data_IF_537831558099
#
_entry.id   IF_537831558099
#
_cell.length_a   1.000
_cell.length_b   1.000
_cell.length_c   1.000
_cell.angle_alpha   90.00
_cell.angle_beta   90.00
_cell.angle_gamma   90.00
#
_symmetry.space_group_name_H-M   'P 1'
#
loop_
_entity.id
_entity.type
_entity.pdbx_description
1 polymer ?
#
# COMPACT_ATOMS: atom_id res chain seq x y z
N UNK A 1 -72.09 16.62 8.94
CA UNK A 1 -70.81 17.12 8.98
C UNK A 1 -69.87 17.47 10.20
N UNK A 2 -69.22 16.89 11.56
CA UNK A 2 -68.52 17.77 12.54
C UNK A 2 -67.56 18.74 12.55
N UNK A 3 -67.81 19.44 13.56
CA UNK A 3 -67.07 20.64 13.68
C UNK A 3 -65.50 20.28 13.62
N UNK A 4 -65.17 18.96 14.14
CA UNK A 4 -64.03 18.51 14.39
C UNK A 4 -63.19 18.52 13.04
N UNK A 5 -63.83 18.05 12.16
CA UNK A 5 -63.54 18.01 10.82
C UNK A 5 -63.20 19.23 10.09
N UNK A 6 -63.63 20.28 10.14
CA UNK A 6 -63.61 21.99 9.90
C UNK A 6 -61.64 22.31 10.82
N UNK A 7 -61.94 22.21 12.24
CA UNK A 7 -60.79 22.16 12.97
C UNK A 7 -59.34 21.46 12.03
N UNK A 8 -59.81 20.00 11.94
CA UNK A 8 -58.75 19.18 11.29
C UNK A 8 -57.90 19.90 9.89
N UNK A 9 -58.89 20.52 9.08
CA UNK A 9 -58.65 20.83 7.65
C UNK A 9 -58.24 22.69 8.08
N UNK A 10 -58.57 23.29 9.10
CA UNK A 10 -57.85 24.88 9.81
C UNK A 10 -56.33 24.71 9.57
N UNK A 11 -56.20 23.30 10.29
CA UNK A 11 -55.14 23.01 11.11
C UNK A 11 -53.50 22.73 10.26
N UNK A 12 -53.96 21.62 8.88
CA UNK A 12 -53.38 21.51 8.19
C UNK A 12 -53.34 22.69 6.87
N UNK A 13 -54.02 23.78 6.87
CA UNK A 13 -53.91 24.46 5.93
C UNK A 13 -53.18 25.73 6.36
N UNK A 14 -53.14 25.62 7.99
CA UNK A 14 -52.11 26.81 8.26
C UNK A 14 -50.66 26.30 8.93
N UNK A 15 -50.36 25.19 8.39
CA UNK A 15 -48.58 24.93 8.40
C UNK A 15 -48.02 26.42 8.05
N UNK A 16 -47.55 27.21 9.22
CA UNK A 16 -46.67 28.18 8.91
C UNK A 16 -45.65 27.66 8.49
N UNK A 17 -45.46 28.60 7.26
CA UNK A 17 -43.99 28.59 6.42
C UNK A 17 -42.98 29.58 6.87
N UNK A 18 -42.29 28.90 8.02
CA UNK A 18 -41.18 29.08 8.60
C UNK A 18 -40.43 27.66 8.08
N UNK A 19 -39.28 27.97 7.34
CA UNK A 19 -38.21 26.99 6.66
C UNK A 19 -37.50 27.01 7.96
N UNK A 20 -37.21 26.19 9.15
CA UNK A 20 -36.22 25.98 9.96
C UNK A 20 -35.33 25.72 8.60
N UNK A 21 -34.90 25.73 8.17
CA UNK A 21 -33.28 24.91 7.74
C UNK A 21 -32.34 25.41 8.59
N UNK A 22 -32.47 23.83 9.81
CA UNK A 22 -31.20 23.58 10.32
C UNK A 22 -30.32 22.78 8.86
N UNK A 23 -29.04 23.36 9.06
CA UNK A 23 -28.17 22.62 8.46
C UNK A 23 -28.35 21.02 8.47
N UNK A 24 -28.58 20.51 7.05
CA UNK A 24 -28.63 18.71 6.93
C UNK A 24 -27.16 18.83 7.85
N UNK A 25 -26.89 17.40 8.60
CA UNK A 25 -25.56 17.20 9.21
C UNK A 25 -24.31 17.19 8.61
N UNK A 26 -23.98 17.85 8.71
CA UNK A 26 -22.42 17.81 7.63
C UNK A 26 -21.83 16.39 8.01
N UNK A 27 -22.11 15.86 6.75
CA UNK A 27 -22.13 14.03 6.92
C UNK A 27 -20.94 14.21 6.15
N UNK A 28 -19.52 14.06 6.71
CA UNK A 28 -18.02 14.17 6.02
C UNK A 28 -17.68 12.85 5.22
N UNK A 29 -18.60 11.48 5.64
CA UNK A 29 -18.57 10.45 4.95
C UNK A 29 -19.63 9.54 4.62
N UNK A 30 -19.92 9.83 3.25
CA UNK A 30 -21.29 9.00 2.57
C UNK A 30 -21.05 7.87 1.70
N UNK A 31 -20.04 7.19 1.92
CA UNK A 31 -19.85 6.19 0.84
C UNK A 31 -20.05 5.03 1.97
N UNK A 32 -21.44 3.96 1.12
CA UNK A 32 -21.22 3.02 2.37
C UNK A 32 -20.11 1.98 2.02
N UNK A 33 -19.60 1.25 3.30
CA UNK A 33 -18.76 0.24 3.34
C UNK A 33 -18.60 -0.18 1.83
N UNK A 34 -16.99 0.06 1.35
CA UNK A 34 -16.65 -0.30 0.07
C UNK A 34 -16.37 -1.74 0.13
N UNK A 35 -17.13 -2.78 -0.85
CA UNK A 35 -16.25 -3.67 -1.08
C UNK A 35 -14.66 -4.31 -1.13
N UNK A 36 -14.32 -4.74 -0.11
CA UNK A 36 -12.54 -5.36 -0.49
C UNK A 36 -12.15 -5.78 -1.76
N UNK A 37 -13.00 -6.61 -2.40
CA UNK A 37 -12.82 -6.81 -3.76
C UNK A 37 -12.83 -5.41 -5.09
N UNK A 38 -13.16 -4.19 -4.43
CA UNK A 38 -13.33 -3.07 -5.52
C UNK A 38 -11.96 -2.37 -5.44
N UNK A 39 -11.62 -2.55 -3.83
CA UNK A 39 -10.06 -1.98 -3.23
C UNK A 39 -9.42 -2.33 -4.23
N UNK A 40 -9.45 -3.69 -4.61
CA UNK A 40 -8.11 -4.35 -4.97
C UNK A 40 -8.27 -4.21 -6.36
N UNK A 41 -9.43 -4.15 -6.65
CA UNK A 41 -9.31 -4.06 -8.48
C UNK A 41 -9.01 -2.65 -8.59
N UNK A 42 -8.59 -1.42 -7.85
CA UNK A 42 -8.25 -0.18 -7.87
C UNK A 42 -6.60 -1.02 -7.79
N UNK A 43 -5.87 -1.44 -6.53
CA UNK A 43 -4.74 -2.16 -7.12
C UNK A 43 -4.48 -2.36 -8.22
N UNK A 44 -5.50 -3.58 -8.87
CA UNK A 44 -4.63 -4.22 -10.11
C UNK A 44 -4.84 -3.34 -11.52
N UNK A 45 -5.32 -2.60 -11.31
CA UNK A 45 -5.33 -1.41 -12.50
C UNK A 45 -5.40 -0.49 -12.41
N UNK A 46 -4.79 0.66 -11.10
CA UNK A 46 -4.33 1.48 -11.40
C UNK A 46 -2.59 1.69 -11.16
N UNK A 47 -1.42 2.14 -11.80
CA UNK A 47 -0.14 1.84 -11.73
C UNK A 47 0.25 2.16 -10.43
N UNK A 48 -0.06 3.31 -10.04
CA UNK A 48 0.11 4.65 -9.31
C UNK A 48 -0.30 3.44 -8.13
N UNK A 49 -1.14 3.05 -8.07
CA UNK A 49 -1.44 2.29 -6.56
C UNK A 49 -0.97 0.95 -6.61
N UNK A 50 -0.87 0.66 -7.37
CA UNK A 50 -0.11 -0.97 -7.00
C UNK A 50 1.45 -0.31 -7.25
N UNK A 51 2.25 0.43 -7.40
CA UNK A 51 3.62 0.60 -7.10
C UNK A 51 3.46 0.62 -5.80
N UNK A 52 2.69 1.80 -5.44
CA UNK A 52 2.36 2.63 -3.87
C UNK A 52 2.51 1.00 -2.54
N UNK A 53 1.13 -0.11 -3.15
CA UNK A 53 1.22 -1.03 -1.80
C UNK A 53 1.95 -2.09 -1.97
N UNK A 54 2.96 -1.98 -3.51
CA UNK A 54 3.78 -3.12 -3.81
C UNK A 54 5.27 -2.97 -3.02
N UNK A 55 5.56 -1.51 -2.81
CA UNK A 55 6.77 -1.00 -1.91
C UNK A 55 6.64 -1.06 -0.72
N UNK A 56 5.45 -0.70 -0.24
CA UNK A 56 5.09 -1.04 1.01
C UNK A 56 5.06 -1.96 1.61
N UNK A 57 4.34 -2.95 0.94
CA UNK A 57 4.35 -4.51 1.11
C UNK A 57 6.14 -5.21 1.29
N UNK A 58 6.63 -4.95 0.34
CA UNK A 58 8.07 -5.07 -0.20
C UNK A 58 9.08 -4.88 1.49
N UNK A 59 8.67 -3.60 1.21
CA UNK A 59 9.55 -2.86 2.44
C UNK A 59 8.97 -3.42 3.67
N UNK A 60 7.75 -3.39 4.20
CA UNK A 60 7.52 -4.47 5.74
C UNK A 60 7.70 -5.97 5.36
N UNK A 61 7.50 -6.87 4.10
CA UNK A 61 8.27 -8.20 5.16
C UNK A 61 9.06 -8.88 4.07
N UNK A 62 9.69 -8.04 2.59
CA UNK A 62 10.14 -8.56 1.57
C UNK A 62 11.57 -8.68 1.92
N UNK A 63 12.19 -8.48 3.14
CA UNK A 63 13.51 -8.77 3.58
C UNK A 63 13.71 -10.26 4.51
N UNK A 64 12.34 -10.41 4.75
CA UNK A 64 12.04 -12.16 5.49
C UNK A 64 12.13 -11.74 6.80
N UNK A 65 12.74 -12.81 7.69
CA UNK A 65 12.37 -12.77 8.77
C UNK A 65 13.14 -13.76 9.54
N UNK A 66 13.75 -14.02 11.00
CA UNK A 66 14.27 -15.00 11.67
C UNK A 66 13.20 -14.92 13.36
N UNK A 67 13.39 -15.68 13.64
CA UNK A 67 13.11 -16.18 15.17
C UNK A 67 14.29 -16.19 15.82
N UNK A 68 13.84 -15.49 17.37
CA UNK A 68 15.05 -15.37 18.59
C UNK A 68 13.65 -16.27 19.71
N UNK A 69 14.26 -16.78 20.95
CA UNK A 69 14.32 -17.45 22.07
C UNK A 69 14.56 -16.76 23.14
N UNK A 70 14.21 -16.72 24.44
CA UNK A 70 14.16 -16.37 25.32
C UNK A 70 15.98 -17.31 26.03
N UNK A 71 17.11 -16.83 25.88
CA UNK A 71 17.86 -17.63 26.45
C UNK A 71 18.40 -18.20 27.60
N UNK A 72 17.13 -18.19 28.53
CA UNK A 72 17.11 -18.45 30.27
C UNK A 72 16.17 -19.37 29.91
N UNK A 73 15.66 -19.75 28.73
CA UNK A 73 14.86 -21.16 28.79
C UNK A 73 15.46 -22.36 28.92
N UNK A 74 15.88 -23.53 29.69
CA UNK A 74 15.95 -24.67 28.94
C UNK A 74 15.89 -25.38 27.75
N UNK A 75 14.86 -25.31 27.59
CA UNK A 75 13.98 -25.93 26.31
C UNK A 75 14.40 -24.79 24.99
N UNK A 76 14.73 -23.96 25.32
CA UNK A 76 14.99 -22.37 23.95
C UNK A 76 14.92 -23.19 23.16
N UNK A 77 15.90 -23.83 22.76
CA UNK A 77 16.33 -24.45 21.27
C UNK A 77 15.09 -25.15 20.21
N UNK A 78 14.82 -26.08 21.48
CA UNK A 78 13.80 -27.03 21.06
C UNK A 78 12.53 -25.85 20.84
N UNK A 79 12.19 -25.17 21.35
CA UNK A 79 10.90 -23.97 20.82
C UNK A 79 11.40 -23.54 19.58
N UNK A 80 12.56 -22.61 19.68
CA UNK A 80 13.04 -22.72 18.59
C UNK A 80 12.47 -23.61 17.25
N UNK A 81 13.30 -24.37 17.30
CA UNK A 81 13.01 -25.45 15.92
C UNK A 81 11.93 -26.05 15.93
N UNK A 82 10.78 -26.34 16.07
CA UNK A 82 9.49 -26.75 16.68
C UNK A 82 8.82 -25.58 15.62
N UNK A 83 9.39 -24.21 15.84
CA UNK A 83 8.78 -22.98 15.34
C UNK A 83 9.24 -22.74 14.01
N UNK A 84 10.29 -23.18 14.00
CA UNK A 84 11.08 -22.83 12.59
C UNK A 84 10.73 -23.77 11.58
N UNK A 85 10.58 -24.96 12.00
CA UNK A 85 10.77 -25.98 10.90
C UNK A 85 8.86 -26.14 10.57
N UNK A 86 8.04 -25.47 11.45
CA UNK A 86 6.32 -25.28 11.00
C UNK A 86 6.65 -24.17 9.97
N UNK A 87 7.18 -22.85 10.48
CA UNK A 87 7.58 -21.93 9.17
C UNK A 87 8.07 -22.15 7.79
N UNK A 88 8.58 -23.11 7.97
CA UNK A 88 9.81 -23.77 6.48
C UNK A 88 8.58 -24.96 6.25
N UNK A 89 7.59 -25.66 6.62
CA UNK A 89 6.90 -26.66 6.21
C UNK A 89 5.66 -26.02 5.61
N UNK A 90 4.89 -24.65 6.25
CA UNK A 90 4.01 -24.02 5.54
C UNK A 90 4.41 -22.97 4.63
N UNK A 91 5.27 -22.76 4.15
CA UNK A 91 5.96 -21.85 3.47
C UNK A 91 5.83 -20.15 4.12
N UNK A 92 5.84 -20.17 5.75
CA UNK A 92 5.09 -18.73 5.91
C UNK A 92 5.75 -17.29 5.61
N UNK A 93 7.33 -17.72 4.90
CA UNK A 93 7.40 -16.25 4.53
C UNK A 93 6.34 -15.78 3.18
N UNK A 94 6.08 -16.72 2.60
CA UNK A 94 5.62 -16.55 1.21
C UNK A 94 3.64 -15.95 1.86
N UNK A 95 3.67 -16.35 2.58
CA UNK A 95 2.18 -16.11 3.07
C UNK A 95 1.93 -14.84 3.72
N UNK A 96 3.42 -14.07 4.13
CA UNK A 96 3.59 -13.13 4.29
C UNK A 96 3.42 -12.09 3.64
N UNK A 97 4.19 -12.75 2.28
CA UNK A 97 4.71 -11.33 1.66
C UNK A 97 3.35 -11.46 0.28
N UNK A 98 2.86 -12.56 0.29
CA UNK A 98 0.62 -12.52 -0.06
C UNK A 98 -0.05 -11.75 0.59
N UNK A 99 -0.06 -11.57 1.98
CA UNK A 99 -0.84 -11.26 2.55
C UNK A 99 -0.65 -9.71 3.07
N UNK A 100 0.44 -9.17 2.80
CA UNK A 100 1.30 -7.94 2.69
C UNK A 100 0.13 -6.95 1.96
N UNK A 101 0.13 -7.35 1.06
CA UNK A 101 -0.44 -6.51 -0.33
C UNK A 101 -2.29 -6.30 0.12
N UNK A 102 -2.75 -7.34 -0.10
CA UNK A 102 -4.21 -6.77 0.30
C UNK A 102 -4.38 -6.19 2.24
N UNK A 103 -3.23 -6.17 3.16
CA UNK A 103 -3.73 -5.46 4.47
C UNK A 103 -3.59 -4.16 4.13
N UNK A 104 -2.31 -3.63 3.81
CA UNK A 104 -1.94 -2.53 3.51
C UNK A 104 -3.15 -1.98 2.35
N UNK A 105 -3.60 -2.33 1.15
CA UNK A 105 -4.11 -2.11 0.23
C UNK A 105 -5.56 -1.80 0.50
N UNK A 106 -6.13 -2.83 1.15
CA UNK A 106 -7.47 -2.89 1.90
C UNK A 106 -7.61 -3.09 3.66
N UNK A 107 -6.75 -2.80 4.18
CA UNK A 107 -7.04 -3.12 5.58
C UNK A 107 -7.32 -4.60 6.02
N UNK A 108 -7.23 -5.69 4.99
CA UNK A 108 -7.64 -6.87 5.45
C UNK A 108 -7.27 -7.91 4.46
N UNK A 109 -6.86 -9.01 5.43
CA UNK A 109 -6.50 -10.15 4.69
C UNK A 109 -7.18 -11.51 6.31
N UNK A 110 -7.44 -12.70 5.53
CA UNK A 110 -8.39 -13.58 6.16
C UNK A 110 -7.78 -14.81 6.12
N UNK A 111 -6.97 -15.69 7.05
CA UNK A 111 -6.58 -17.36 7.38
C UNK A 111 -7.03 -17.88 7.84
N UNK A 112 -7.77 -19.13 7.18
CA UNK A 112 -8.62 -20.19 7.88
C UNK A 112 -7.31 -21.19 8.78
N UNK A 113 -7.52 -21.50 9.60
CA UNK A 113 -6.92 -22.54 10.28
C UNK A 113 -7.59 -24.04 9.86
N UNK A 114 -7.38 -24.64 9.22
CA UNK A 114 -7.82 -25.66 8.51
C UNK A 114 -8.69 -27.08 9.95
N UNK A 115 -7.16 -26.99 10.97
CA UNK A 115 -7.31 -27.67 12.52
C UNK A 115 -7.45 -26.78 13.56
N UNK A 116 -8.33 -25.84 13.82
CA UNK A 116 -8.20 -25.18 15.15
C UNK A 116 -7.74 -25.40 16.36
N UNK A 117 -8.06 -27.15 16.61
CA UNK A 117 -8.00 -27.66 17.67
C UNK A 117 -6.05 -27.61 17.86
N UNK A 118 -5.35 -27.94 16.49
CA UNK A 118 -4.05 -28.40 16.50
C UNK A 118 -3.85 -27.63 14.82
N UNK A 119 -3.56 -26.77 14.94
CA UNK A 119 -2.39 -26.19 13.66
C UNK A 119 -1.42 -26.76 13.13
N UNK A 120 -2.39 -27.30 12.19
CA UNK A 120 -1.04 -28.46 11.49
C UNK A 120 -0.70 -27.75 9.81
N UNK A 121 -1.99 -26.86 9.83
CA UNK A 121 -1.98 -25.90 8.05
C UNK A 121 -2.82 -25.02 8.23
N UNK A 122 -2.43 -23.73 7.45
CA UNK A 122 -3.15 -22.20 7.07
C UNK A 122 -3.57 -22.56 5.82
N UNK A 123 -4.67 -22.22 5.37
CA UNK A 123 -5.37 -21.52 4.35
C UNK A 123 -5.59 -19.77 4.05
N UNK A 124 -5.16 -19.16 3.32
CA UNK A 124 -5.64 -18.31 2.90
C UNK A 124 -7.16 -17.18 2.25
N UNK A 125 -7.89 -17.12 2.62
CA UNK A 125 -9.28 -17.13 2.34
C UNK A 125 -8.81 -15.92 1.42
N UNK A 126 -9.67 -16.06 0.07
CA UNK A 126 -10.27 -14.89 -0.93
C UNK A 126 -10.53 -14.02 0.25
N UNK A 127 -10.08 -12.37 -0.19
CA UNK A 127 -10.71 -11.84 0.03
C UNK A 127 -11.87 -11.02 0.27
N UNK A 128 -12.92 -11.60 -0.45
CA UNK A 128 -14.01 -10.88 -0.74
C UNK A 128 -15.34 -12.43 -0.18
N UNK A 129 -13.96 -13.52 0.30
CA UNK A 129 -15.26 -14.52 0.96
C UNK A 129 -16.01 -14.37 2.20
N UNK A 130 -15.24 -13.13 3.23
CA UNK A 130 -16.04 -12.81 4.45
C UNK A 130 -16.82 -11.37 4.11
N UNK A 131 -18.19 -12.32 3.84
CA UNK A 131 -19.82 -11.07 3.94
C UNK A 131 -19.24 -9.98 4.94
N UNK A 132 -19.89 -10.52 6.31
CA UNK A 132 -19.86 -9.69 7.14
C UNK A 132 -19.03 -10.53 8.42
N UNK A 133 -18.48 -9.53 9.33
CA UNK A 133 -18.07 -9.86 11.10
C UNK A 133 -18.98 -9.51 11.98
N UNK A 134 -19.22 -10.89 12.71
CA UNK A 134 -20.29 -10.58 14.03
C UNK A 134 -20.04 -10.04 14.77
N UNK A 135 -20.15 -8.89 15.80
CA UNK A 135 -19.19 -8.46 16.81
C UNK A 135 -20.51 -8.23 18.18
N UNK A 136 -20.29 -8.64 19.01
CA UNK A 136 -20.76 -8.36 20.52
C UNK A 136 -20.49 -7.40 21.10
N UNK A 137 -21.48 -6.98 21.69
CA UNK A 137 -21.67 -6.04 22.65
C UNK A 137 -21.33 -5.70 23.76
N UNK A 138 -20.41 -4.96 24.12
CA UNK A 138 -20.11 -4.55 25.79
C UNK A 138 -21.39 -4.64 26.81
N UNK A 139 -21.49 -5.64 27.48
CA UNK A 139 -22.64 -5.48 28.71
C UNK A 139 -22.95 -4.07 28.84
N UNK A 140 -24.55 -3.94 29.11
CA UNK A 140 -24.99 -2.55 29.08
C UNK A 140 -25.00 -0.94 28.24
N UNK A 141 -23.67 -1.72 27.10
CA UNK A 141 -23.45 -0.52 26.40
C UNK A 141 -23.24 -1.36 24.68
N UNK A 142 -24.20 -0.41 23.98
CA UNK A 142 -24.18 -0.85 22.38
C UNK A 142 -23.00 -0.56 21.93
N UNK A 143 -21.83 -0.77 22.56
CA UNK A 143 -20.56 -0.44 22.03
C UNK A 143 -19.94 -1.74 20.88
N UNK A 144 -19.42 -2.08 19.98
CA UNK A 144 -18.86 -3.29 19.68
C UNK A 144 -17.43 -3.76 20.39
N UNK A 145 -17.60 -5.27 20.66
CA UNK A 145 -16.36 -5.43 21.37
C UNK A 145 -15.77 -6.62 20.65
N UNK A 146 -16.17 -7.77 20.50
CA UNK A 146 -15.69 -9.07 20.51
C UNK A 146 -16.35 -9.79 19.52
N UNK A 147 -15.48 -10.20 18.48
CA UNK A 147 -15.51 -11.03 16.98
C UNK A 147 -16.35 -12.11 17.37
N UNK A 148 -17.91 -12.86 17.33
CA UNK A 148 -18.62 -13.61 17.47
C UNK A 148 -18.66 -14.94 16.30
N UNK A 149 -17.98 -14.54 15.04
CA UNK A 149 -18.03 -15.19 13.96
C UNK A 149 -17.70 -14.57 12.97
N UNK A 150 -17.91 -15.44 11.63
CA UNK A 150 -17.25 -14.88 10.26
C UNK A 150 -18.28 -15.42 9.22
N UNK A 151 -19.40 -14.71 8.63
CA UNK A 151 -20.39 -15.01 7.60
C UNK A 151 -19.76 -15.06 6.14
N UNK A 152 -19.49 -16.09 5.71
CA UNK A 152 -19.51 -16.33 4.53
C UNK A 152 -20.10 -16.00 3.46
N UNK A 153 -19.30 -15.37 2.20
CA UNK A 153 -20.30 -14.99 0.78
C UNK A 153 -20.79 -16.41 0.19
N UNK A 154 -22.14 -16.71 -0.08
CA UNK A 154 -22.85 -17.68 -0.93
C UNK A 154 -21.76 -18.93 -1.87
N UNK A 155 -20.99 -17.97 -2.33
CA UNK A 155 -20.45 -18.29 -3.47
C UNK A 155 -19.60 -19.88 -2.41
N UNK A 156 -18.98 -19.33 -1.55
CA UNK A 156 -17.81 -19.70 -0.83
C UNK A 156 -18.48 -20.55 0.85
N UNK A 157 -19.65 -20.19 1.04
CA UNK A 157 -20.35 -21.36 1.59
C UNK A 157 -21.14 -23.04 1.66
N UNK A 158 -20.53 -23.89 2.09
CA UNK A 158 -20.83 -25.08 1.91
C UNK A 158 -22.16 -25.41 2.24
N UNK A 159 -22.84 -26.56 1.99
CA UNK A 159 -23.80 -27.03 2.17
C UNK A 159 -24.87 -27.00 3.60
N UNK A 160 -23.99 -26.90 5.08
CA UNK A 160 -24.60 -27.16 6.33
C UNK A 160 -23.98 -25.91 6.69
N UNK A 161 -23.20 -24.73 7.08
CA UNK A 161 -22.76 -23.74 7.72
C UNK A 161 -21.96 -22.73 6.98
N UNK A 162 -22.73 -21.33 6.97
CA UNK A 162 -22.48 -20.57 6.39
C UNK A 162 -21.32 -19.13 7.44
N UNK A 163 -20.80 -19.81 8.62
CA UNK A 163 -20.89 -18.76 9.33
C UNK A 163 -19.19 -19.14 9.98
N UNK A 164 -17.69 -19.20 10.06
CA UNK A 164 -16.83 -19.32 10.73
C UNK A 164 -16.87 -19.30 12.29
N UNK A 165 -16.35 -19.96 13.12
CA UNK A 165 -15.84 -19.31 14.23
C UNK A 165 -14.58 -18.57 14.47
N UNK A 166 -14.50 -17.68 15.38
CA UNK A 166 -13.90 -16.80 15.64
C UNK A 166 -12.47 -17.73 15.71
N UNK A 167 -12.25 -18.67 16.20
CA UNK A 167 -11.22 -19.53 16.82
C UNK A 167 -10.25 -19.97 15.42
N UNK A 168 -11.30 -20.21 14.62
CA UNK A 168 -11.04 -20.92 13.46
C UNK A 168 -10.27 -19.53 12.24
N UNK A 169 -10.36 -18.37 12.61
CA UNK A 169 -9.92 -17.35 11.92
C UNK A 169 -9.10 -16.52 12.02
N UNK A 170 -7.95 -16.54 11.31
CA UNK A 170 -7.07 -15.19 12.02
C UNK A 170 -6.79 -13.93 10.92
N UNK A 171 -7.58 -13.39 11.32
CA UNK A 171 -8.05 -11.67 10.97
C UNK A 171 -6.70 -10.35 11.02
N UNK A 172 -6.42 -10.56 9.45
CA UNK A 172 -5.19 -9.34 9.65
C UNK A 172 -6.52 -8.17 9.47
N UNK A 173 -5.98 -7.64 10.34
CA UNK A 173 -6.95 -6.08 9.99
C UNK A 173 -5.99 -4.69 10.72
N UNK A 174 -5.84 -3.91 9.77
CA UNK A 174 -5.19 -2.59 10.17
C UNK A 174 -6.35 -1.25 10.27
N UNK A 175 -5.87 -0.40 11.01
CA UNK A 175 -7.00 0.65 11.09
C UNK A 175 -8.08 0.56 11.34
N UNK A 176 -8.81 0.01 12.46
CA UNK A 176 -10.24 -0.88 12.48
C UNK A 176 -11.37 0.19 12.44
N UNK A 177 -12.21 0.04 11.59
CA UNK A 177 -13.62 0.31 11.68
C UNK A 177 -14.51 -0.07 12.43
N UNK A 178 -14.89 0.65 13.35
CA UNK A 178 -15.05 0.14 15.25
C UNK A 178 -16.64 -0.30 14.55
N UNK A 179 -17.49 0.25 13.70
CA UNK A 179 -18.96 -0.53 13.37
C UNK A 179 -18.98 -1.55 12.54
N UNK A 180 -18.12 -1.88 11.68
CA UNK A 180 -18.01 -3.31 10.41
C UNK A 180 -16.84 -4.37 11.17
N UNK A 181 -16.17 -3.92 11.86
CA UNK A 181 -15.17 -5.43 12.29
C UNK A 181 -13.80 -5.01 11.05
N UNK A 182 -14.29 -4.47 9.78
CA UNK A 182 -13.42 -4.62 9.11
C UNK A 182 -12.26 -3.69 9.11
N UNK A 183 -10.97 -3.71 8.78
CA UNK A 183 -9.82 -2.55 8.58
C UNK A 183 -9.76 -1.86 7.82
N UNK A 184 -9.49 -0.55 7.86
CA UNK A 184 -9.20 0.30 6.52
C UNK A 184 -7.92 0.42 6.36
N UNK A 185 -7.89 0.21 5.25
CA UNK A 185 -6.21 0.10 4.18
C UNK A 185 -6.22 1.42 3.36
N UNK A 186 -5.03 1.41 2.96
CA UNK A 186 -4.79 2.39 2.00
C UNK A 186 -5.44 3.07 1.03
N UNK A 187 -6.06 2.03 0.24
CA UNK A 187 -6.80 3.01 -0.89
C UNK A 187 -8.00 2.92 -0.94
N UNK A 188 -8.71 2.66 0.17
CA UNK A 188 -10.04 2.99 0.71
C UNK A 188 -10.38 4.44 0.46
N UNK A 189 -9.40 5.55 1.29
CA UNK A 189 -9.51 6.95 1.01
C UNK A 189 -9.85 7.47 -0.57
N UNK A 190 -9.28 7.13 -1.71
CA UNK A 190 -9.18 6.76 -3.14
C UNK A 190 -10.48 6.64 -3.67
N UNK A 191 -11.22 5.77 -2.75
CA UNK A 191 -12.55 5.00 -3.49
C UNK A 191 -13.53 6.06 -2.69
N UNK A 192 -13.40 6.99 -1.43
CA UNK A 192 -14.71 7.41 -1.02
C UNK A 192 -14.43 8.82 -1.83
N UNK A 193 -16.31 9.02 -1.82
CA UNK A 193 -16.78 9.80 -1.67
C UNK A 193 -16.47 10.90 -0.51
N UNK A 194 -16.67 12.45 -1.38
CA UNK A 194 -16.56 13.50 0.06
C UNK A 194 -17.67 14.28 -0.26
N UNK A 195 -18.70 14.09 0.63
CA UNK A 195 -20.33 15.51 0.69
C UNK A 195 -20.15 16.57 1.22
N UNK A 196 -20.10 17.80 0.76
CA UNK A 196 -19.86 18.87 1.45
C UNK A 196 -21.54 19.56 0.82
N UNK A 197 -22.04 19.64 1.90
CA UNK A 197 -23.58 20.36 2.24
C UNK A 197 -24.45 19.08 1.37
N UNK A 198 -24.99 19.86 0.06
CA UNK A 198 -25.15 19.28 -0.51
C UNK A 198 -24.46 18.38 -1.72
N UNK A 199 -23.44 18.90 -1.74
CA UNK A 199 -22.46 18.69 -3.21
C UNK A 199 -21.74 17.42 -2.69
N UNK A 200 -21.43 16.64 -3.58
CA UNK A 200 -20.11 15.63 -3.56
C UNK A 200 -18.96 15.51 -4.56
N UNK A 201 -18.16 15.80 -3.59
CA UNK A 201 -17.12 15.53 -4.87
C UNK A 201 -16.74 13.80 -4.67
N UNK A 202 -16.54 13.83 -6.23
CA UNK A 202 -16.64 12.44 -6.46
C UNK A 202 -14.87 11.74 -5.99
N UNK A 203 -14.73 10.27 -5.59
CA UNK A 203 -13.75 9.90 -5.82
C UNK A 203 -12.96 9.90 -6.12
N UNK A 204 -11.22 10.23 -5.80
CA UNK A 204 -10.04 10.65 -6.17
C UNK A 204 -9.60 10.11 -7.44
N UNK A 205 -9.79 8.03 -7.29
CA UNK A 205 -10.22 7.28 -8.19
C UNK A 205 -10.76 7.55 -9.77
N UNK A 206 -12.19 7.66 -9.41
CA UNK A 206 -12.92 8.41 -10.40
C UNK A 206 -12.65 9.68 -11.34
N UNK A 207 -12.12 10.50 -10.62
CA UNK A 207 -11.63 11.85 -10.66
C UNK A 207 -10.11 11.31 -11.90
N UNK A 208 -8.96 11.53 -11.62
CA UNK A 208 -7.68 10.65 -12.00
C UNK A 208 -8.56 9.90 -12.81
N UNK A 209 -9.11 8.72 -13.04
CA UNK A 209 -9.73 7.73 -14.16
C UNK A 209 -10.15 8.72 -15.81
N UNK A 210 -11.08 9.48 -14.81
CA UNK A 210 -12.13 10.46 -16.11
C UNK A 210 -11.25 11.57 -16.76
N UNK A 211 -10.44 12.25 -16.24
CA UNK A 211 -8.90 12.97 -16.98
C UNK A 211 -8.21 13.20 -17.81
N UNK A 212 -7.77 10.96 -17.19
CA UNK A 212 -6.57 10.34 -18.00
C UNK A 212 -7.48 9.52 -19.55
N UNK A 213 -9.00 9.34 -19.52
CA UNK A 213 -9.83 9.12 -20.13
C UNK A 213 -10.30 10.79 -21.27
N UNK A 214 -10.06 12.06 -20.78
CA UNK A 214 -10.12 12.84 -21.58
C UNK A 214 -9.13 13.39 -22.39
N UNK A 215 -8.10 13.32 -21.65
CA UNK A 215 -6.60 14.01 -22.22
C UNK A 215 -6.41 13.57 -23.46
N UNK A 216 -6.71 12.16 -24.14
CA UNK A 216 -6.33 11.95 -25.30
C UNK A 216 -6.82 13.00 -26.15
N UNK A 217 -8.02 13.23 -25.66
CA UNK A 217 -9.60 13.84 -27.11
C UNK A 217 -8.75 15.19 -26.99
N UNK A 218 -8.81 15.74 -26.21
CA UNK A 218 -7.82 17.48 -25.73
C UNK A 218 -6.53 17.56 -26.79
N UNK A 219 -5.94 16.46 -26.94
CA UNK A 219 -4.45 16.53 -27.76
C UNK A 219 -5.10 16.47 -29.70
N UNK A 220 -6.55 15.17 -29.70
CA UNK A 220 -6.83 14.87 -30.85
C UNK A 220 -7.50 15.99 -31.23
N UNK A 221 -8.43 16.61 -30.61
CA UNK A 221 -8.93 17.70 -30.58
C UNK A 221 -7.86 19.29 -30.99
N UNK A 222 -7.57 19.32 -30.32
CA UNK A 222 -6.16 20.48 -30.64
C UNK A 222 -5.60 19.85 -31.89
N UNK A 223 -4.88 18.71 -32.00
CA UNK A 223 -4.43 18.41 -33.71
C UNK A 223 -5.36 18.48 -34.68
N UNK A 224 -6.54 18.12 -34.68
CA UNK A 224 -7.55 18.38 -35.73
C UNK A 224 -9.16 18.82 -35.24
N UNK A 225 -9.20 20.74 -34.56
CA UNK A 225 -10.38 21.14 -34.48
C UNK A 225 -11.57 20.84 -34.74
N UNK A 226 -12.38 20.65 -34.72
CA UNK A 226 -13.94 20.73 -34.72
C UNK A 226 -14.34 22.59 -35.83
N UNK A 227 -14.11 21.96 -37.30
CA UNK A 227 -14.26 23.49 -37.72
C UNK A 227 -15.91 23.81 -38.64
N UNK A 228 -16.28 25.15 -37.83
CA UNK A 228 -17.72 25.18 -38.76
C UNK A 228 -17.39 26.01 -39.97
N UNK A 229 -18.23 25.32 -41.16
CA UNK A 229 -17.96 25.76 -42.53
C UNK A 229 -18.92 27.08 -42.82
N UNK A 230 -19.14 27.89 -43.15
CA UNK A 230 -20.13 28.66 -43.62
C UNK A 230 -20.48 29.36 -45.03
N UNK A 231 -21.24 28.64 -45.37
CA UNK A 231 -21.56 28.83 -46.88
C UNK A 231 -22.93 29.36 -47.57
N UNK A 232 -22.33 31.15 -47.12
CA UNK A 232 -23.43 31.97 -47.59
C UNK A 232 -23.94 31.66 -49.02
N UNK A 233 -25.30 31.19 -49.52
CA UNK A 233 -25.83 31.51 -50.89
C UNK A 233 -25.87 29.93 -51.90
N UNK A 234 -25.35 28.76 -50.95
CA UNK A 234 -25.07 27.72 -51.78
C UNK A 234 -26.37 26.79 -51.16
N UNK A 235 -27.24 25.83 -52.38
CA UNK A 235 -28.11 25.20 -52.64
C UNK A 235 -27.74 23.79 -51.64
N UNK A 236 -28.72 22.88 -51.04
CA UNK A 236 -28.67 22.07 -50.26
C UNK A 236 -27.74 20.81 -50.53
N UNK A 237 -28.24 20.84 -51.72
CA UNK A 237 -27.43 19.40 -52.33
C UNK A 237 -26.11 19.29 -52.39
N UNK A 238 -26.01 20.48 -52.42
CA UNK A 238 -24.17 21.14 -52.80
C UNK A 238 -23.60 21.09 -51.09
N UNK A 239 -24.00 20.91 -50.36
CA UNK A 239 -23.46 20.84 -48.81
C UNK A 239 -23.37 19.74 -48.68
N UNK A 240 -24.36 18.57 -49.05
CA UNK A 240 -24.43 16.95 -48.91
C UNK A 240 -23.23 16.43 -49.34
N UNK A 241 -22.43 17.48 -50.25
CA UNK A 241 -21.77 16.72 -51.27
C UNK A 241 -20.19 16.82 -51.07
N UNK A 242 -20.43 17.90 -50.24
CA UNK A 242 -19.31 18.43 -49.37
C UNK A 242 -19.44 17.85 -48.18
N UNK A 243 -20.20 17.63 -47.37
CA UNK A 243 -20.18 16.24 -45.94
C UNK A 243 -20.29 15.49 -46.43
N UNK A 244 -20.12 14.34 -47.40
CA UNK A 244 -19.73 12.99 -47.94
C UNK A 244 -18.69 13.14 -48.51
N UNK A 245 -18.09 14.19 -48.79
CA UNK A 245 -16.73 14.31 -49.16
C UNK A 245 -15.79 14.58 -47.68
N UNK A 246 -16.27 15.05 -46.51
CA UNK A 246 -15.64 15.06 -45.57
C UNK A 246 -15.75 13.90 -44.27
N UNK A 247 -16.53 12.97 -44.55
CA UNK A 247 -17.03 12.22 -43.79
C UNK A 247 -16.09 10.97 -44.14
N UNK A 248 -15.50 10.66 -45.72
CA UNK A 248 -14.85 9.74 -46.18
C UNK A 248 -13.43 9.87 -45.80
N UNK A 249 -12.74 10.70 -45.01
CA UNK A 249 -11.71 10.95 -44.59
C UNK A 249 -10.62 10.49 -43.87
N UNK A 250 -9.50 10.34 -43.67
CA UNK A 250 -8.82 9.97 -42.72
C UNK A 250 -8.34 11.55 -41.31
N UNK A 251 -8.78 11.06 -40.62
CA UNK A 251 -8.65 11.38 -38.95
C UNK A 251 -7.56 12.76 -39.02
N UNK A 252 -6.52 12.47 -39.38
CA UNK A 252 -5.41 13.42 -39.39
C UNK A 252 -5.71 15.08 -40.63
N UNK A 253 -5.39 16.14 -40.26
CA UNK A 253 -5.62 17.41 -41.35
C UNK A 253 -5.09 17.02 -43.18
N UNK A 254 -4.94 17.76 -43.77
CA UNK A 254 -5.74 19.17 -43.89
C UNK A 254 -7.59 19.81 -44.71
N UNK A 255 -7.16 20.82 -44.63
CA UNK A 255 -8.52 22.24 -44.84
C UNK A 255 -8.26 22.01 -46.78
N UNK A 256 -8.10 22.99 -47.34
CA UNK A 256 -9.68 23.60 -47.93
C UNK A 256 -10.13 23.87 -49.14
N UNK A 257 -11.37 24.71 -50.02
CA UNK A 257 -10.89 25.04 -50.86
C UNK A 257 -12.75 25.34 -51.30
N UNK A 258 -12.95 27.01 -51.75
CA UNK A 258 -13.42 26.84 -52.91
C UNK A 258 -14.06 28.80 -53.12
N UNK A 259 -13.60 29.14 -54.29
CA UNK A 259 -13.85 30.63 -54.90
C UNK A 259 -14.63 31.80 -54.71
N UNK A 260 -14.78 32.12 -53.28
CA UNK A 260 -15.77 33.11 -52.39
C UNK A 260 -15.36 34.08 -52.29
N UNK A 261 -16.07 34.86 -52.82
CA UNK A 261 -15.56 36.60 -52.28
C UNK A 261 -15.14 36.97 -50.71
N UNK A 262 -16.36 35.75 -49.75
CA UNK A 262 -16.39 36.12 -48.52
C UNK A 262 -16.36 34.27 -47.99
N UNK A 263 -14.92 33.96 -47.51
CA UNK A 263 -15.80 32.59 -47.17
C UNK A 263 -15.13 32.37 -45.13
N UNK A 264 -16.04 32.61 -44.48
CA UNK A 264 -15.38 32.21 -43.25
C UNK A 264 -15.19 31.11 -42.37
N UNK A 265 -14.22 30.64 -42.18
CA UNK A 265 -13.76 29.46 -41.15
C UNK A 265 -13.50 29.88 -40.09
N UNK A 266 -14.31 29.70 -39.20
CA UNK A 266 -14.02 29.74 -37.74
C UNK A 266 -13.40 28.60 -37.29
N UNK A 267 -12.21 28.28 -36.74
CA UNK A 267 -12.38 26.94 -35.96
C UNK A 267 -12.63 26.86 -34.45
N UNK A 268 -12.98 25.97 -33.85
CA UNK A 268 -13.54 26.22 -32.99
C UNK A 268 -12.31 26.26 -31.69
N UNK A 269 -11.47 26.89 -31.22
CA UNK A 269 -10.50 27.42 -30.97
C UNK A 269 -10.61 26.89 -29.47
N UNK A 270 -9.81 26.27 -28.86
CA UNK A 270 -9.84 25.57 -27.19
C UNK A 270 -8.44 26.80 -26.88
N UNK A 271 -8.75 27.96 -25.82
CA UNK A 271 -7.74 28.67 -25.66
C UNK A 271 -6.74 27.94 -24.61
N UNK A 272 -5.34 28.27 -25.21
CA UNK A 272 -4.84 27.33 -24.54
C UNK A 272 -3.87 28.14 -23.15
N UNK A 273 -4.62 28.95 -22.98
CA UNK A 273 -3.93 29.86 -21.67
C UNK A 273 -5.03 29.25 -20.72
N UNK A 274 -6.24 28.30 -20.79
CA UNK A 274 -6.51 27.77 -19.52
C UNK A 274 -5.82 26.93 -19.09
N UNK A 275 -5.24 27.26 -17.91
CA UNK A 275 -3.85 26.79 -17.06
C UNK A 275 -4.18 25.20 -16.35
N UNK A 276 -5.19 24.43 -16.73
CA UNK A 276 -5.43 23.12 -16.00
C UNK A 276 -4.24 22.32 -15.29
N UNK A 277 -3.08 22.24 -15.66
CA UNK A 277 -2.05 21.74 -15.03
C UNK A 277 -1.97 22.13 -13.58
N UNK A 278 -2.30 22.87 -12.87
CA UNK A 278 -2.64 23.15 -11.82
C UNK A 278 -3.33 22.08 -11.10
N UNK A 279 -4.44 21.71 -11.59
CA UNK A 279 -5.43 21.56 -11.26
C UNK A 279 -5.12 20.09 -10.95
N UNK A 280 -5.13 19.83 -12.33
CA UNK A 280 -4.25 18.48 -12.35
C UNK A 280 -3.29 17.83 -11.85
N UNK A 281 -2.30 18.77 -11.17
CA UNK A 281 -1.34 18.18 -10.35
C UNK A 281 -1.68 18.31 -9.22
N UNK A 282 -2.80 19.08 -8.60
CA UNK A 282 -3.32 19.21 -7.03
C UNK A 282 -3.49 17.93 -6.91
N UNK A 283 -4.78 17.65 -7.87
CA UNK A 283 -5.36 16.23 -8.11
C UNK A 283 -4.46 15.29 -7.52
N UNK A 284 -3.45 14.83 -8.36
CA UNK A 284 -2.53 13.73 -8.71
C UNK A 284 -1.61 14.04 -7.24
N UNK A 285 -1.34 14.89 -6.84
CA UNK A 285 -0.72 15.35 -5.42
C UNK A 285 -1.38 15.01 -4.73
N UNK A 286 -2.80 15.12 -4.55
CA UNK A 286 -3.61 14.11 -3.23
C UNK A 286 -3.79 12.77 -3.51
N UNK A 287 -3.66 12.36 -5.19
CA UNK A 287 -3.93 10.67 -5.21
C UNK A 287 -2.56 9.77 -4.29
N UNK A 288 -1.12 10.90 -4.73
CA UNK A 288 -0.04 10.38 -4.02
C UNK A 288 -0.34 10.51 -2.44
N UNK A 289 -0.62 11.87 -2.08
CA UNK A 289 -0.76 11.69 -0.71
C UNK A 289 -2.00 10.40 -0.05
N UNK A 290 -2.54 10.21 -0.90
CA UNK A 290 -3.77 8.94 -0.26
C UNK A 290 -3.23 7.48 -0.27
N UNK A 291 -1.88 7.44 -0.82
CA UNK A 291 -1.16 6.60 -0.93
C UNK A 291 0.15 6.85 -0.02
N UNK A 292 0.30 7.41 0.93
CA UNK A 292 1.02 7.63 1.93
C UNK A 292 2.50 7.52 1.89
N UNK A 293 3.01 6.82 0.94
CA UNK A 293 4.16 6.63 -0.10
C UNK A 293 4.94 7.79 -0.86
N UNK A 294 5.93 8.36 -0.79
CA UNK A 294 6.89 9.33 -2.21
C UNK A 294 6.86 8.39 -2.68
N UNK A 295 7.59 7.45 -2.39
CA UNK A 295 8.69 6.66 -3.71
C UNK A 295 8.26 6.83 -4.88
N UNK A 296 6.81 6.53 -5.43
CA UNK A 296 6.24 5.91 -6.71
C UNK A 296 6.68 7.97 -7.71
N UNK A 297 6.86 8.54 -6.41
CA UNK A 297 7.00 9.86 -6.83
C UNK A 297 8.72 10.19 -7.40
N UNK A 298 9.53 9.66 -6.49
CA UNK A 298 10.71 10.15 -6.80
C UNK A 298 11.15 8.93 -7.95
N UNK A 299 10.30 7.96 -8.64
CA UNK A 299 10.64 7.39 -9.59
C UNK A 299 10.17 7.90 -11.27
N UNK A 300 8.96 8.80 -10.68
CA UNK A 300 8.25 9.74 -12.02
C UNK A 300 8.86 10.93 -11.97
N UNK A 301 9.31 11.96 -11.01
CA UNK A 301 9.38 13.41 -11.37
C UNK A 301 10.89 13.78 -11.02
N UNK A 302 11.69 14.08 -12.02
CA UNK A 302 12.47 14.42 -12.00
C UNK A 302 13.44 15.74 -11.15
N UNK A 303 14.68 16.10 -10.15
CA UNK A 303 14.81 16.91 -9.40
C UNK A 303 15.10 16.51 -8.15
N UNK A 304 14.78 15.11 -7.44
CA UNK A 304 15.21 14.70 -6.47
C UNK A 304 16.54 14.85 -6.24
N UNK A 305 17.05 14.78 -4.99
CA UNK A 305 18.38 14.92 -4.49
C UNK A 305 18.69 14.23 -3.96
N UNK A 306 20.00 13.59 -3.36
CA UNK A 306 20.27 12.22 -2.26
C UNK A 306 19.67 12.20 -0.80
N UNK A 307 19.95 13.63 -0.39
CA UNK A 307 19.29 14.14 0.93
C UNK A 307 17.62 14.41 0.82
N UNK A 308 16.84 14.45 -0.26
CA UNK A 308 15.40 14.08 -0.63
C UNK A 308 15.26 12.63 -0.41
N UNK A 309 15.78 11.89 -1.10
CA UNK A 309 15.33 10.61 -1.11
C UNK A 309 15.87 10.08 0.09
N UNK A 310 17.10 10.40 1.13
CA UNK A 310 17.04 9.66 2.65
C UNK A 310 15.92 9.65 3.38
N UNK A 311 15.37 11.45 3.31
CA UNK A 311 14.39 11.45 4.15
C UNK A 311 13.07 10.87 3.71
N UNK A 312 13.06 10.97 2.22
CA UNK A 312 11.80 9.83 2.19
C UNK A 312 11.38 8.94 2.40
N UNK A 313 12.73 7.81 2.51
CA UNK A 313 13.07 6.59 3.23
C UNK A 313 12.78 6.41 4.61
N UNK A 314 13.50 7.26 5.39
CA UNK A 314 13.03 8.20 7.18
C UNK A 314 11.84 8.26 7.06
N UNK A 315 11.21 8.61 6.13
CA UNK A 315 9.62 8.63 6.62
C UNK A 315 8.92 7.73 6.42
N UNK A 316 8.86 6.79 5.40
CA UNK A 316 8.68 5.78 5.19
C UNK A 316 8.80 4.50 6.43
N UNK A 317 9.93 4.71 7.20
CA UNK A 317 9.99 3.88 8.24
C UNK A 317 9.04 3.93 8.84
N UNK A 318 8.54 5.04 9.69
CA UNK A 318 7.62 5.63 10.22
C UNK A 318 6.20 5.08 10.09
N UNK A 319 6.06 4.88 8.53
CA UNK A 319 5.00 4.00 8.45
C UNK A 319 4.79 2.69 8.41
N UNK A 320 5.97 2.00 8.07
CA UNK A 320 6.35 0.05 8.04
C UNK A 320 6.56 -0.47 9.72
N UNK A 321 7.20 0.31 10.36
CA UNK A 321 7.36 -0.49 11.85
C UNK A 321 6.21 -0.48 12.26
N UNK A 322 5.40 0.35 12.71
CA UNK A 322 3.51 -0.26 13.16
C UNK A 322 3.20 -1.31 12.26
N UNK A 323 3.38 -1.30 11.40
CA UNK A 323 2.54 -2.48 10.61
C UNK A 323 3.59 -3.49 10.30
N UNK A 324 5.02 -3.48 10.84
CA UNK A 324 5.62 -4.57 10.97
C UNK A 324 5.40 -5.22 12.35
N UNK A 325 5.09 -4.09 13.33
CA UNK A 325 4.82 -4.87 14.78
C UNK A 325 3.67 -5.16 15.22
N UNK A 326 2.51 -4.96 14.55
CA UNK A 326 1.30 -5.55 14.15
C UNK A 326 1.43 -6.95 13.42
N UNK A 327 2.60 -6.79 12.56
CA UNK A 327 1.98 -8.29 12.18
C UNK A 327 2.99 -9.45 13.40
N UNK A 328 3.80 -8.81 13.30
CA UNK A 328 4.71 -9.87 14.84
C UNK A 328 4.10 -10.37 15.77
N UNK A 329 3.08 -9.21 16.24
CA UNK A 329 2.29 -9.33 17.44
C UNK A 329 1.23 -10.62 17.20
N UNK A 330 0.81 -10.78 16.01
CA UNK A 330 0.06 -11.74 15.79
C UNK A 330 -0.06 -12.50 15.08
N UNK A 331 1.36 -13.02 14.48
CA UNK A 331 2.28 -14.22 14.03
C UNK A 331 2.27 -15.10 16.02
N UNK A 332 3.33 -13.83 16.46
CA UNK A 332 3.35 -14.62 17.70
C UNK A 332 2.23 -15.70 18.71
N UNK A 333 1.15 -14.42 18.82
CA UNK A 333 0.05 -15.00 19.44
C UNK A 333 -0.54 -15.93 18.50
N UNK A 334 -1.02 -15.88 17.44
CA UNK A 334 -2.13 -16.90 16.60
C UNK A 334 -1.22 -18.48 16.24
N UNK A 335 0.36 -18.22 16.07
CA UNK A 335 0.54 -18.92 15.27
C UNK A 335 1.94 -19.73 16.41
N UNK A 336 2.96 -19.04 17.18
CA UNK A 336 4.41 -19.51 17.37
C UNK A 336 3.84 -20.03 19.00
N UNK A 337 3.18 -19.03 19.40
CA UNK A 337 2.56 -19.42 21.02
C UNK A 337 1.71 -20.70 20.84
N UNK A 338 1.15 -21.04 19.99
CA UNK A 338 0.50 -22.50 19.42
C UNK A 338 0.70 -23.54 19.13
N UNK A 339 1.66 -23.59 18.77
CA UNK A 339 2.70 -24.33 18.02
C UNK A 339 3.60 -24.51 18.90
N UNK A 340 4.23 -24.24 19.76
CA UNK A 340 4.50 -24.12 21.30
C UNK A 340 4.14 -25.16 22.43
N UNK A 341 2.68 -24.58 22.43
CA UNK A 341 1.92 -25.29 23.33
C UNK A 341 1.72 -26.91 22.98
N UNK A 342 1.52 -26.81 21.31
CA UNK A 342 1.21 -28.43 20.87
C UNK A 342 2.56 -29.26 20.98
N UNK A 343 3.78 -28.86 21.06
CA UNK A 343 4.87 -29.28 21.14
C UNK A 343 5.26 -29.89 22.68
N UNK A 344 4.22 -29.34 23.36
CA UNK A 344 3.72 -29.70 25.14
C UNK A 344 5.12 -28.31 25.75
N UNK A 345 5.52 -27.98 25.09
CA UNK A 345 6.49 -26.39 25.43
C UNK A 345 5.64 -25.50 26.29
N UNK A 346 6.56 -24.81 26.83
CA UNK A 346 6.22 -23.33 27.91
C UNK A 346 5.80 -22.34 26.40
N UNK A 347 5.17 -21.68 26.42
CA UNK A 347 5.10 -20.66 25.03
C UNK A 347 5.32 -19.37 25.95
N UNK A 348 4.89 -19.28 26.79
CA UNK A 348 5.31 -18.18 28.13
C UNK A 348 7.03 -17.94 28.31
N UNK A 349 7.02 -18.65 28.72
CA UNK A 349 8.93 -18.96 29.35
C UNK A 349 9.86 -18.97 27.85
N UNK A 350 8.89 -19.33 26.97
CA UNK A 350 9.72 -19.45 25.60
C UNK A 350 10.16 -18.43 25.60
N UNK A 351 9.24 -17.89 24.89
CA UNK A 351 9.44 -16.12 24.42
C UNK A 351 9.34 -16.09 22.95
N UNK A 352 9.10 -17.12 21.85
CA UNK A 352 9.88 -17.15 20.43
C UNK A 352 9.31 -16.09 20.27
N UNK A 353 10.16 -15.24 19.15
CA UNK A 353 9.82 -13.35 18.65
C UNK A 353 10.32 -13.82 17.37
N UNK A 354 9.45 -12.95 16.42
CA UNK A 354 9.44 -12.73 14.71
C UNK A 354 10.72 -11.67 15.00
N UNK A 355 11.25 -11.47 14.12
CA UNK A 355 12.01 -9.97 13.78
C UNK A 355 12.38 -10.04 12.21
N UNK A 356 12.13 -9.13 11.90
CA UNK A 356 12.04 -8.81 10.31
C UNK A 356 13.70 -8.37 10.09
N UNK A 357 14.01 -9.02 8.58
CA UNK A 357 15.13 -8.25 8.06
C UNK A 357 16.44 -9.34 8.48
N UNK A 358 17.95 -8.76 8.63
CA UNK A 358 18.87 -10.49 8.42
C UNK A 358 18.78 -10.16 10.25
N UNK A 359 19.41 -11.35 10.93
CA UNK A 359 19.87 -11.33 12.45
C UNK A 359 20.88 -10.41 12.33
N UNK A 360 20.61 -9.23 13.32
CA UNK A 360 21.99 -8.01 13.53
C UNK A 360 23.39 -9.25 13.94
N UNK A 361 24.12 -9.49 13.18
CA UNK A 361 25.82 -9.98 13.00
C UNK A 361 26.23 -8.65 13.69
N UNK A 362 26.79 -8.86 15.01
CA UNK A 362 28.03 -7.92 15.58
C UNK A 362 28.91 -7.45 14.91
N UNK A 363 28.58 -6.43 14.01
CA UNK A 363 29.55 -6.05 13.57
C UNK A 363 31.00 -5.80 14.41
N UNK A 364 32.03 -6.17 14.30
CA UNK A 364 33.52 -6.25 14.82
C UNK A 364 33.60 -5.01 15.00
N UNK A 365 33.35 -4.02 15.62
CA UNK A 365 34.18 -2.75 15.84
C UNK A 365 35.50 -2.56 16.24
N UNK A 366 36.88 -2.03 15.40
CA UNK A 366 37.70 -2.24 16.03
C UNK A 366 37.98 -1.34 17.40
N UNK A 367 37.23 -0.68 17.54
CA UNK A 367 37.33 -0.17 19.69
C UNK A 367 37.40 -1.63 20.30
N UNK A 368 36.01 -2.45 19.81
CA UNK A 368 35.75 -4.12 20.35
C UNK A 368 37.15 -4.79 20.56
N UNK A 369 37.93 -4.99 19.38
CA UNK A 369 38.73 -5.65 18.99
C UNK A 369 40.16 -5.49 20.10
N UNK A 370 40.46 -3.87 19.84
CA UNK A 370 41.15 -3.05 21.24
C UNK A 370 41.37 -3.47 22.02
N UNK A 371 39.64 -3.62 23.05
CA UNK A 371 39.44 -3.79 24.15
C UNK A 371 39.69 -5.24 24.53
N UNK A 372 39.46 -6.12 23.84
CA UNK A 372 39.38 -7.69 23.51
C UNK A 372 40.58 -7.80 23.85
N UNK A 373 41.59 -7.12 23.15
CA UNK A 373 43.76 -7.07 23.08
C UNK A 373 43.83 -6.92 24.71
N UNK A 374 43.58 -5.66 25.09
CA UNK A 374 43.99 -5.16 26.37
C UNK A 374 43.20 -6.20 27.16
N UNK A 375 41.74 -6.56 27.73
CA UNK A 375 42.13 -7.54 27.83
C UNK A 375 42.13 -9.23 27.97
N UNK A 376 43.34 -9.43 26.99
CA UNK A 376 44.48 -10.51 26.89
C UNK A 376 43.66 -11.85 26.62
N UNK A 377 41.94 -11.91 25.95
CA UNK A 377 41.07 -12.17 25.61
C UNK A 377 41.52 -12.86 23.97
N UNK A 378 42.85 -11.53 23.25
CA UNK A 378 43.49 -12.38 22.27
C UNK A 378 44.96 -12.49 22.51
N UNK A 379 45.18 -12.86 21.29
CA UNK A 379 47.18 -12.85 21.35
C UNK A 379 47.24 -12.31 20.56
N UNK A 380 47.92 -11.47 20.54
CA UNK A 380 48.78 -10.59 19.68
C UNK A 380 48.93 -10.61 18.33
N UNK A 381 49.23 -11.72 18.19
CA UNK A 381 49.23 -12.18 17.04
C UNK A 381 47.77 -12.72 16.08
N UNK A 382 46.73 -12.66 16.86
CA UNK A 382 45.67 -12.97 15.90
C UNK A 382 44.95 -11.41 16.10
N UNK A 383 45.17 -10.67 16.98
CA UNK A 383 44.76 -9.22 16.70
C UNK A 383 45.49 -8.26 15.82
N UNK A 384 46.75 -8.51 15.13
CA UNK A 384 47.37 -8.26 14.21
C UNK A 384 47.09 -8.51 12.82
N UNK A 385 46.73 -10.14 12.69
CA UNK A 385 46.01 -10.42 11.47
C UNK A 385 44.49 -9.86 11.68
N UNK A 386 43.49 -9.68 12.64
CA UNK A 386 42.62 -9.11 12.20
C UNK A 386 42.70 -7.84 11.57
N UNK A 387 43.25 -6.78 12.90
CA UNK A 387 43.41 -5.49 12.49
C UNK A 387 44.04 -5.13 10.81
N UNK A 388 45.19 -5.59 10.48
CA UNK A 388 45.70 -5.91 9.14
C UNK A 388 44.29 -6.08 7.86
N UNK A 389 42.77 -6.89 8.20
CA UNK A 389 42.07 -6.86 7.28
C UNK A 389 41.09 -5.84 7.47
N UNK A 390 40.67 -5.20 8.76
CA UNK A 390 40.76 -3.96 9.16
C UNK A 390 40.97 -2.93 8.55
N UNK A 391 42.23 -3.12 7.57
CA UNK A 391 43.30 -1.64 7.18
C UNK A 391 44.11 -1.16 7.73
N UNK A 392 44.26 -1.62 8.86
CA UNK A 392 44.90 -1.44 10.06
C UNK A 392 46.93 -1.55 8.89
N UNK A 393 47.60 -0.20 9.30
CA UNK A 393 48.93 -0.70 8.61
C UNK A 393 49.79 -0.89 9.05
N UNK A 394 50.29 -2.77 9.35
CA UNK A 394 51.10 -2.93 10.33
C UNK A 394 52.52 -3.11 9.91
N UNK A 395 53.40 -2.12 10.59
CA UNK A 395 54.66 -2.02 10.34
C UNK A 395 55.80 -2.61 10.07
N UNK A 396 55.41 -4.20 9.92
CA UNK A 396 56.36 -5.26 9.91
C UNK A 396 56.59 -5.60 8.79
N UNK A 397 55.45 -5.43 7.41
CA UNK A 397 56.21 -5.16 6.36
C UNK A 397 57.09 -4.78 5.43
N UNK A 398 57.12 -3.36 6.31
CA UNK A 398 58.48 -2.73 5.81
C UNK A 398 59.73 -3.08 6.08
N UNK A 399 60.02 -3.80 7.10
CA UNK A 399 60.70 -4.29 7.87
C UNK A 399 61.28 -5.40 7.20
N UNK A 400 60.65 -5.92 6.42
CA UNK A 400 60.47 -7.18 5.37
C UNK A 400 61.17 -6.94 3.83
N UNK A 401 60.56 -6.00 3.75
CA UNK A 401 60.84 -5.49 2.07
C UNK A 401 62.41 -4.77 1.94
N UNK A 402 62.48 -4.26 3.48
CA UNK A 402 63.95 -3.14 3.35
C UNK A 402 65.43 -4.28 3.52
N UNK A 403 64.72 -5.58 4.18
CA UNK A 403 65.81 -6.85 4.34
C UNK A 403 66.15 -7.40 2.91
N UNK A 404 65.03 -7.60 1.82
CA UNK A 404 65.80 -8.08 0.64
C UNK A 404 65.83 -7.08 0.16
N UNK A 405 65.77 -5.64 0.03
CA UNK A 405 67.04 -4.34 -0.47
C UNK A 405 68.23 -4.31 -0.17
N UNK A 406 68.22 -5.24 0.98
CA UNK A 406 69.93 -5.39 1.35
C UNK A 406 70.42 -6.26 0.87
N UNK A 407 70.12 -7.64 1.10
CA UNK A 407 70.67 -8.84 0.03
C UNK A 407 70.97 -8.54 -1.24
N UNK A 408 69.78 -8.14 -1.92
CA UNK A 408 70.38 -8.27 -3.41
C UNK A 408 71.25 -6.86 -3.67
N UNK A 409 71.62 -6.15 -2.89
CA UNK A 409 73.00 -5.41 -3.28
C UNK A 409 74.39 -6.01 -2.61
N UNK A 410 74.35 -7.30 -1.84
CA UNK A 410 75.77 -7.55 -1.37
C UNK A 410 76.09 -8.78 -2.40
N UNK A 411 75.44 -9.24 -3.43
CA UNK A 411 75.93 -9.97 -4.59
C UNK A 411 76.41 -9.25 -5.75
N UNK A 412 76.48 -8.45 -5.97
CA UNK A 412 76.78 -7.40 -7.34
C UNK A 412 78.03 -6.84 -7.05
N UNK A 413 79.23 -7.07 -5.85
CA UNK A 413 80.51 -6.42 -6.18
C UNK A 413 81.52 -7.22 -5.72
N UNK A 414 81.29 -8.78 -6.45
CA UNK A 414 82.89 -9.56 -6.35
C UNK A 414 82.95 -9.66 -8.13
N UNK A 415 83.38 -9.32 -8.81
CA UNK A 415 83.95 -9.07 -10.34
C UNK A 415 84.54 -8.36 -10.64
N UNK A 416 85.85 -7.92 -10.41
CA UNK A 416 86.81 -7.99 -11.35
C UNK A 416 88.02 -8.10 -10.27
#
# INVERSE_FOLDING_TARGET
MSTVIRKIREVLTFAPVSGVVSPKQRVFFDTSCIPLADVMKLYDRDPTCKSSVDLLAASTVGMGFYTTTDVKYDKASEAKAVVDRFCEDINLDQFLNDMAKPLIGCGNDFWLKLTPERLADILRMPIDSVQRIGLSSVADLKLPYKVTGYQLRSTYSGATENELKPEAVIHWRLSGDVPSGFGVGLLQVLLHTLTVDTDKRPSYAWMKAKIEKILPNIFTKYAGPDVVVQLEGQKEDSIKKYESAIKNRPEEGQWIFSSAKSVGVYPVTIDPRARFEYYIDHMVNQFYLGCETPLPRLFSTPGFTEASAKAALDLQDMLIKPVQRYIKRQVEKEIFSVIVDQAGLDSIKAKVRLNFGTPETPELVIADLIKAAELGLVRAEEFRKNAAKFGWELWDDIARQQNHAFTSKSQNSGGD
#
